data_IF_725357542296
#
_entry.id   IF_725357542296
#
_cell.length_a   1.000
_cell.length_b   1.000
_cell.length_c   1.000
_cell.angle_alpha   90.00
_cell.angle_beta   90.00
_cell.angle_gamma   90.00
#
_symmetry.space_group_name_H-M   'P 1'
#
loop_
_entity.id
_entity.type
_entity.pdbx_description
1 polymer ?
#
# COMPACT_ATOMS: atom_id res chain seq x y z
N UNK A 1 -4.17 -6.78 4.56
CA UNK A 1 -4.61 -7.43 3.22
C UNK A 1 -4.75 -9.07 3.47
N UNK A 2 -5.82 -9.33 3.21
CA UNK A 2 -5.84 -11.30 3.06
C UNK A 2 -4.80 -12.04 2.67
N UNK A 3 -4.70 -12.99 2.51
CA UNK A 3 -3.83 -13.71 1.38
C UNK A 3 -5.11 -14.02 0.40
N UNK A 4 -4.25 -13.11 -0.61
CA UNK A 4 -4.33 -12.77 -1.97
C UNK A 4 -3.37 -12.67 -2.79
N UNK A 5 -4.13 -12.67 -4.24
CA UNK A 5 -3.29 -12.48 -5.32
C UNK A 5 -2.64 -11.03 -5.20
N UNK A 6 -3.43 -9.94 -4.83
CA UNK A 6 -3.13 -8.58 -5.09
C UNK A 6 -2.23 -8.52 -3.66
N UNK A 7 -1.73 -9.37 -2.91
CA UNK A 7 -0.93 -9.44 -1.96
C UNK A 7 0.65 -9.76 -2.66
N UNK A 8 0.10 -10.98 -3.31
CA UNK A 8 1.93 -10.91 -4.29
C UNK A 8 2.21 -10.18 -5.15
N UNK A 9 1.22 -9.40 -6.19
CA UNK A 9 1.34 -8.62 -6.75
C UNK A 9 2.28 -7.70 -6.31
N UNK A 10 1.23 -7.09 -5.25
CA UNK A 10 1.91 -5.95 -4.83
C UNK A 10 3.07 -6.18 -4.01
N UNK A 11 3.71 -7.31 -3.25
CA UNK A 11 4.81 -7.67 -2.90
C UNK A 11 6.31 -7.54 -4.11
N UNK A 12 5.85 -8.19 -5.36
CA UNK A 12 6.38 -7.85 -6.53
C UNK A 12 6.93 -6.78 -6.77
N UNK A 13 5.73 -5.65 -7.13
CA UNK A 13 5.97 -4.20 -7.27
C UNK A 13 6.67 -3.92 -6.77
N UNK A 14 6.67 -3.46 -5.23
CA UNK A 14 7.84 -3.54 -4.40
C UNK A 14 9.53 -3.56 -4.65
N UNK A 15 9.39 -4.72 -4.77
CA UNK A 15 10.37 -5.76 -5.20
C UNK A 15 10.90 -4.85 -6.60
N UNK A 16 10.25 -5.08 -7.09
CA UNK A 16 10.71 -4.74 -8.31
C UNK A 16 10.87 -3.56 -9.00
N UNK A 17 10.50 -2.63 -7.83
CA UNK A 17 10.66 -0.95 -7.59
C UNK A 17 11.86 -0.82 -7.10
N UNK A 18 12.40 -1.50 -6.64
CA UNK A 18 13.69 -1.42 -5.28
C UNK A 18 13.63 -0.62 -4.11
N UNK A 19 12.24 -0.72 -3.69
CA UNK A 19 11.79 -0.49 -2.49
C UNK A 19 11.57 -1.56 -1.25
N UNK A 20 11.54 -1.02 -0.02
CA UNK A 20 11.05 -1.69 0.93
C UNK A 20 9.63 -1.90 1.38
N UNK A 21 9.42 -2.72 2.38
CA UNK A 21 7.60 -2.29 2.77
C UNK A 21 7.79 -2.62 4.33
N UNK A 22 7.19 -2.28 5.09
CA UNK A 22 6.51 -2.37 6.25
C UNK A 22 5.02 -3.22 6.34
N UNK A 23 5.18 -3.95 7.24
CA UNK A 23 3.48 -4.74 7.20
C UNK A 23 2.55 -4.17 8.44
N UNK A 24 1.70 -3.75 7.63
CA UNK A 24 0.72 -2.96 8.85
C UNK A 24 -0.27 -4.22 8.72
N UNK A 25 -0.94 -4.36 10.20
CA UNK A 25 -1.83 -4.89 10.17
C UNK A 25 -3.31 -3.98 10.75
N UNK A 26 -4.58 -4.36 9.76
CA UNK A 26 -5.45 -3.43 10.14
C UNK A 26 -6.06 -3.21 11.63
N UNK A 27 -6.12 -4.60 12.11
CA UNK A 27 -6.88 -4.50 13.49
C UNK A 27 -6.07 -4.33 14.65
N UNK A 28 -5.02 -3.37 14.37
CA UNK A 28 -3.91 -2.70 15.18
C UNK A 28 -5.00 -1.34 15.84
N UNK A 29 -4.63 -0.77 17.10
CA UNK A 29 -5.15 0.35 17.07
C UNK A 29 -4.75 1.56 16.07
N UNK A 30 -5.63 2.48 15.70
CA UNK A 30 -5.24 3.78 15.11
C UNK A 30 -4.23 4.36 15.84
N UNK A 31 -3.87 5.16 16.78
CA UNK A 31 -2.62 5.46 17.27
C UNK A 31 -1.28 4.68 16.86
N UNK A 32 -1.84 3.43 17.01
CA UNK A 32 -0.12 2.57 17.23
C UNK A 32 -0.19 2.45 15.05
N UNK A 33 -1.13 1.77 14.36
CA UNK A 33 -0.82 2.71 13.18
C UNK A 33 -0.54 3.77 12.42
N UNK A 34 -0.85 5.01 12.98
CA UNK A 34 0.00 6.50 12.79
C UNK A 34 1.15 6.36 13.36
N UNK A 35 1.18 5.50 14.26
CA UNK A 35 2.65 5.58 14.58
C UNK A 35 3.50 5.09 13.86
N UNK A 36 3.34 3.84 13.44
CA UNK A 36 3.86 2.78 12.84
C UNK A 36 4.81 3.40 11.03
N UNK A 37 3.46 4.35 10.64
CA UNK A 37 3.60 5.25 9.74
C UNK A 37 4.53 6.04 9.45
N UNK A 38 4.32 6.96 10.69
CA UNK A 38 5.19 7.88 11.13
C UNK A 38 6.71 7.83 10.80
N UNK A 39 7.11 6.60 11.72
CA UNK A 39 8.36 6.31 12.83
C UNK A 39 9.22 5.37 11.04
N UNK A 40 8.21 4.83 10.86
CA UNK A 40 8.90 4.11 9.06
C UNK A 40 9.34 4.76 8.12
N UNK A 41 8.55 6.48 8.18
CA UNK A 41 9.09 7.55 6.97
C UNK A 41 8.06 6.50 5.80
N UNK A 42 6.99 6.29 5.87
CA UNK A 42 6.53 5.43 4.57
C UNK A 42 6.20 6.64 3.72
N UNK A 43 6.13 6.71 2.24
CA UNK A 43 5.75 7.55 1.46
C UNK A 43 4.59 7.27 0.62
N UNK A 44 4.27 5.88 0.98
CA UNK A 44 3.44 5.38 0.03
C UNK A 44 2.74 4.10 0.87
N UNK A 45 1.56 4.00 0.74
CA UNK A 45 0.98 3.00 0.88
C UNK A 45 0.11 2.51 0.40
N UNK A 46 0.35 0.82 0.59
CA UNK A 46 -0.59 -0.08 -0.48
C UNK A 46 -1.72 -0.72 -0.20
N UNK A 47 -2.10 -0.91 -0.70
CA UNK A 47 -3.76 -1.38 0.74
C UNK A 47 -4.56 -2.11 -0.37
N UNK A 48 -6.25 -2.06 -0.12
CA UNK A 48 -7.31 -2.40 -0.87
C UNK A 48 -8.21 -1.19 -0.71
N UNK A 49 -9.43 -1.32 -1.62
CA UNK A 49 -10.22 0.17 -0.78
C UNK A 49 -11.17 0.07 0.14
N UNK A 50 -11.40 -1.23 0.45
CA UNK A 50 -12.31 -1.17 1.97
C UNK A 50 -11.40 -1.32 3.08
N UNK A 51 -10.02 -1.01 3.07
CA UNK A 51 -9.24 -1.39 4.21
C UNK A 51 -8.70 0.47 4.01
N UNK A 52 -8.52 0.99 3.25
CA UNK A 52 -8.50 2.69 3.21
C UNK A 52 -9.19 3.64 4.08
N UNK A 53 -10.59 3.15 3.77
CA UNK A 53 -11.22 3.86 5.05
C UNK A 53 -11.57 3.47 6.34
N UNK A 54 -10.94 2.75 7.04
CA UNK A 54 -10.33 2.03 8.42
C UNK A 54 -9.18 2.43 8.81
N UNK A 55 -8.02 3.00 7.60
CA UNK A 55 -6.94 3.33 7.93
C UNK A 55 -6.85 5.08 8.41
N UNK A 56 -6.18 5.38 9.73
CA UNK A 56 -5.65 6.44 9.98
C UNK A 56 -4.47 6.69 9.03
N UNK A 57 -4.64 7.26 7.54
CA UNK A 57 -3.64 7.43 6.78
C UNK A 57 -3.26 9.00 6.79
N UNK A 58 -1.85 9.20 7.15
CA UNK A 58 -1.76 10.33 7.45
C UNK A 58 -1.34 11.51 6.04
N UNK A 59 -1.80 12.93 5.78
CA UNK A 59 -1.80 13.77 4.52
C UNK A 59 -0.38 13.46 3.62
N UNK A 60 0.73 13.29 4.20
CA UNK A 60 1.86 13.06 3.54
C UNK A 60 2.31 11.80 3.15
N UNK A 61 1.24 10.53 3.65
CA UNK A 61 1.81 9.07 2.58
C UNK A 61 0.34 8.84 1.84
N UNK A 62 1.23 8.62 0.55
CA UNK A 62 0.09 8.35 -0.31
C UNK A 62 -0.35 7.17 -1.01
N UNK A 63 -1.60 7.14 -0.84
CA UNK A 63 -2.06 5.55 -1.19
C UNK A 63 -2.79 5.25 -2.30
N UNK A 64 -2.17 4.04 -2.55
CA UNK A 64 -2.86 3.17 -3.68
C UNK A 64 -3.19 2.17 -3.64
N UNK A 65 -4.75 1.84 -3.81
CA UNK A 65 -5.39 0.45 -3.96
C UNK A 65 -4.89 -0.31 -5.32
N UNK A 66 -4.90 -1.88 -5.07
CA UNK A 66 -4.39 -2.34 -5.74
C UNK A 66 -5.67 -2.99 -6.44
N UNK A 67 -6.96 -2.87 -5.86
CA UNK A 67 -8.52 -3.25 -6.65
C UNK A 67 -9.23 -2.39 -7.02
N UNK A 68 -8.46 -1.20 -7.55
CA UNK A 68 -9.37 0.00 -8.24
C UNK A 68 -10.02 -0.69 -9.71
N UNK A 69 -10.90 0.07 -9.53
CA UNK A 69 -11.98 -0.14 -10.96
C UNK A 69 -11.12 0.52 -12.45
N UNK A 70 -11.45 0.19 -13.48
CA UNK A 70 -11.38 0.09 -14.68
C UNK A 70 -9.11 -0.14 -14.97
N UNK A 71 -9.15 0.56 -15.97
CA UNK A 71 -7.25 0.29 -16.24
C UNK A 71 -6.24 1.35 -15.93
N UNK A 72 -6.64 1.43 -14.31
CA UNK A 72 -5.42 2.68 -14.14
C UNK A 72 -4.15 2.76 -14.03
N UNK A 73 -3.70 1.04 -14.28
CA UNK A 73 -2.18 1.16 -14.90
C UNK A 73 -1.85 1.14 -16.38
N UNK A 74 -2.74 1.53 -17.46
CA UNK A 74 -2.62 2.01 -19.02
C UNK A 74 -1.58 3.00 -19.11
N UNK A 75 -1.60 4.21 -17.84
CA UNK A 75 -0.60 5.20 -17.99
C UNK A 75 0.80 4.85 -17.48
N UNK A 76 1.15 4.14 -17.49
CA UNK A 76 2.18 3.06 -16.90
C UNK A 76 3.09 2.46 -17.56
N UNK A 77 4.65 2.35 -17.41
CA UNK A 77 5.54 1.80 -18.28
C UNK A 77 5.31 0.34 -18.30
N UNK A 78 5.05 -0.62 -19.10
CA UNK A 78 5.13 -2.06 -19.15
C UNK A 78 6.41 -2.63 -19.05
N UNK A 79 7.61 -1.71 -19.51
CA UNK A 79 9.11 -1.92 -18.86
C UNK A 79 9.40 -1.96 -17.62
N UNK A 80 10.38 -2.80 -17.32
CA UNK A 80 10.67 -3.09 -16.20
C UNK A 80 11.80 -2.10 -16.04
N UNK A 81 12.15 -0.94 -15.05
CA UNK A 81 13.29 -0.79 -14.72
C UNK A 81 14.92 -1.16 -15.43
#
# INVERSE_FOLDING_TARGET
>A
VERSVELVIGLLAIIKAGGAYVPLDPDYPEDRLAYMMQDSGIGLLLTQTLLLESLPVPAQVQSLCLDQDGDWLAGYSTANP
#
